data_IF_766349200913
#
_entry.id   IF_766349200913
#
_cell.length_a   1.000
_cell.length_b   1.000
_cell.length_c   1.000
_cell.angle_alpha   90.00
_cell.angle_beta   90.00
_cell.angle_gamma   90.00
#
_symmetry.space_group_name_H-M   'P 1'
#
loop_
_entity.id
_entity.type
_entity.pdbx_description
1 polymer ?
#
# COMPACT_ATOMS: atom_id res chain seq x y z
N UNK A 1 21.73 -4.33 -0.90
CA UNK A 1 20.44 -4.43 -0.04
C UNK A 1 20.29 -6.02 -0.44
N UNK A 2 19.33 -6.42 0.88
CA UNK A 2 18.87 -7.87 1.07
C UNK A 2 18.43 -8.82 -0.67
N UNK A 3 18.15 -8.09 -1.21
CA UNK A 3 17.18 -9.05 -2.66
C UNK A 3 18.74 -9.29 -3.53
N UNK A 4 19.45 -8.38 -3.60
CA UNK A 4 20.50 -8.76 -4.29
C UNK A 4 21.59 -9.83 -3.88
N UNK A 5 21.48 -9.37 -2.34
CA UNK A 5 22.70 -10.62 -2.03
C UNK A 5 22.00 -12.16 -2.50
N UNK A 6 20.67 -11.96 -2.01
CA UNK A 6 19.78 -12.82 -2.50
C UNK A 6 20.01 -13.81 -4.04
N UNK A 7 20.07 -12.62 -4.78
CA UNK A 7 19.79 -13.15 -6.60
C UNK A 7 21.73 -13.71 -6.30
N UNK A 8 22.47 -13.17 -6.18
CA UNK A 8 24.45 -13.66 -5.77
C UNK A 8 24.04 -14.86 -5.66
N UNK A 9 23.75 -15.04 -4.08
CA UNK A 9 23.89 -16.41 -3.50
C UNK A 9 23.23 -17.63 -4.12
N UNK A 10 22.19 -17.21 -4.85
CA UNK A 10 21.29 -18.41 -5.81
C UNK A 10 21.92 -18.89 -6.83
N UNK A 11 22.44 -17.88 -7.92
CA UNK A 11 23.26 -17.55 -8.97
C UNK A 11 24.98 -18.50 -8.94
N UNK A 12 25.33 -18.31 -7.70
CA UNK A 12 26.55 -19.07 -7.04
C UNK A 12 26.62 -20.72 -7.01
N UNK A 13 24.99 -20.79 -5.86
CA UNK A 13 24.84 -22.34 -5.93
C UNK A 13 23.86 -23.33 -7.42
N UNK A 14 23.65 -22.52 -7.80
CA UNK A 14 22.34 -23.15 -9.13
C UNK A 14 22.74 -22.24 -10.56
N UNK A 15 23.83 -22.36 -10.79
CA UNK A 15 24.53 -21.44 -11.84
C UNK A 15 23.40 -22.08 -13.34
N UNK A 16 23.37 -23.06 -13.52
CA UNK A 16 22.83 -23.48 -14.68
C UNK A 16 21.26 -23.41 -14.90
N UNK A 17 20.30 -23.04 -14.04
CA UNK A 17 19.13 -23.05 -13.93
C UNK A 17 18.41 -21.56 -14.50
N UNK A 18 17.52 -21.91 -14.91
CA UNK A 18 16.62 -20.43 -15.11
C UNK A 18 16.64 -19.50 -14.02
N UNK A 19 16.80 -17.83 -13.72
CA UNK A 19 16.45 -16.89 -12.85
C UNK A 19 15.84 -16.09 -13.11
N UNK A 20 14.74 -15.67 -12.78
CA UNK A 20 13.84 -14.78 -12.85
C UNK A 20 13.31 -13.85 -12.01
N UNK A 21 13.47 -12.45 -12.30
CA UNK A 21 12.81 -11.35 -11.13
C UNK A 21 11.45 -10.82 -11.49
N UNK A 22 10.84 -11.07 -10.04
CA UNK A 22 9.89 -10.58 -10.14
C UNK A 22 9.68 -9.02 -9.66
N UNK A 23 9.08 -8.24 -10.10
CA UNK A 23 9.00 -7.02 -9.26
C UNK A 23 7.32 -6.37 -8.98
N UNK A 24 7.48 -6.05 -7.79
CA UNK A 24 6.46 -5.66 -6.68
C UNK A 24 5.72 -4.78 -7.40
N UNK A 25 6.34 -3.68 -8.19
CA UNK A 25 6.00 -2.56 -8.25
C UNK A 25 5.75 -2.33 -10.27
N UNK A 26 6.05 -3.74 -10.87
CA UNK A 26 5.63 -3.95 -12.39
C UNK A 26 4.58 -3.54 -12.51
N UNK A 27 3.90 -4.03 -11.93
CA UNK A 27 2.11 -3.89 -12.22
C UNK A 27 1.48 -2.79 -12.49
N UNK A 28 1.88 -1.94 -11.37
CA UNK A 28 1.79 -0.45 -11.38
C UNK A 28 2.11 0.60 -12.46
N UNK A 29 3.03 0.09 -13.34
CA UNK A 29 3.67 0.62 -14.22
C UNK A 29 2.73 1.11 -15.29
N UNK A 30 1.74 0.97 -15.38
CA UNK A 30 0.28 1.19 -16.02
C UNK A 30 -0.34 2.12 -15.91
N UNK A 31 0.01 2.91 -14.18
CA UNK A 31 -0.38 3.96 -14.11
C UNK A 31 0.13 4.99 -15.05
N UNK A 32 -1.13 6.11 -15.54
CA UNK A 32 -0.49 7.34 -16.12
C UNK A 32 -0.25 7.93 -15.13
N UNK A 33 1.08 9.47 -16.02
CA UNK A 33 1.33 10.75 -15.16
C UNK A 33 0.15 11.43 -14.47
N UNK A 34 -0.79 11.58 -14.73
CA UNK A 34 -1.91 12.12 -13.73
C UNK A 34 -2.01 11.28 -12.08
N UNK A 35 -1.50 10.18 -12.35
CA UNK A 35 -1.64 9.16 -10.91
C UNK A 35 -0.66 9.01 -10.74
N UNK A 36 0.52 8.95 -10.88
CA UNK A 36 1.78 8.86 -10.66
C UNK A 36 2.68 10.21 -10.13
N UNK A 37 2.73 11.18 -10.74
CA UNK A 37 3.36 12.01 -9.87
C UNK A 37 2.88 12.70 -8.85
N UNK A 38 3.91 13.28 -7.94
CA UNK A 38 3.55 14.22 -7.10
C UNK A 38 3.48 15.59 -7.65
N UNK A 39 2.78 16.38 -6.44
CA UNK A 39 2.60 18.53 -7.09
C UNK A 39 3.99 18.64 -6.19
N UNK A 40 5.17 18.14 -7.11
CA UNK A 40 6.47 18.44 -6.52
C UNK A 40 7.02 19.13 -7.61
N UNK A 41 8.18 19.87 -7.79
CA UNK A 41 8.74 20.65 -8.51
C UNK A 41 9.21 19.45 -9.49
N UNK A 42 8.99 19.33 -10.97
CA UNK A 42 8.67 18.83 -12.09
C UNK A 42 10.49 18.15 -12.57
N UNK A 43 10.92 18.78 -12.21
CA UNK A 43 12.61 18.28 -11.57
C UNK A 43 13.23 16.90 -11.24
N UNK A 44 12.53 16.91 -10.09
CA UNK A 44 12.55 15.66 -8.89
C UNK A 44 12.37 14.57 -9.63
N UNK A 45 11.15 14.84 -10.51
CA UNK A 45 10.54 12.97 -11.23
C UNK A 45 11.89 12.72 -12.37
N UNK A 46 11.98 14.25 -13.03
CA UNK A 46 13.45 13.37 -14.08
C UNK A 46 14.54 13.58 -14.00
N UNK A 47 14.88 14.13 -12.65
CA UNK A 47 16.62 13.90 -12.30
C UNK A 47 16.52 12.60 -11.62
N UNK A 48 15.85 12.32 -10.11
CA UNK A 48 15.64 11.67 -9.16
C UNK A 48 14.68 10.03 -9.51
N UNK A 49 13.69 10.43 -10.57
CA UNK A 49 12.55 9.62 -10.22
C UNK A 49 11.51 9.62 -9.18
N UNK A 50 11.15 10.49 -8.95
CA UNK A 50 10.61 10.67 -7.41
C UNK A 50 9.20 10.98 -8.01
N UNK A 51 8.59 9.80 -7.98
CA UNK A 51 6.90 9.58 -8.47
C UNK A 51 6.37 8.09 -7.20
N UNK A 52 5.62 8.29 -7.45
CA UNK A 52 4.64 7.29 -7.37
C UNK A 52 5.23 5.36 -7.82
N UNK A 53 5.16 4.54 -7.20
CA UNK A 53 5.58 3.45 -7.88
C UNK A 53 4.30 2.35 -7.37
N UNK A 54 3.79 2.29 -6.04
CA UNK A 54 2.88 1.22 -5.81
C UNK A 54 3.72 -0.05 -5.43
N UNK A 55 3.24 -0.57 -4.68
CA UNK A 55 3.54 -2.03 -3.91
C UNK A 55 2.27 -2.86 -4.01
N UNK A 56 2.52 -4.68 -3.74
CA UNK A 56 1.78 -5.43 -3.30
C UNK A 56 1.21 -5.81 -5.24
N UNK A 57 2.07 -5.51 -6.27
CA UNK A 57 1.50 -5.67 -7.45
C UNK A 57 1.18 -7.02 -8.03
N UNK A 58 2.29 -7.40 -7.43
CA UNK A 58 2.40 -9.34 -7.97
C UNK A 58 0.76 -9.63 -7.19
N UNK A 59 0.49 -9.54 -6.04
CA UNK A 59 -0.96 -9.67 -5.10
C UNK A 59 -2.00 -9.06 -6.15
N UNK A 60 -1.90 -7.81 -6.14
CA UNK A 60 -2.98 -7.10 -7.43
C UNK A 60 -3.25 -7.75 -8.53
N UNK A 61 -2.08 -7.89 -9.37
CA UNK A 61 -2.40 -9.10 -10.80
C UNK A 61 -2.77 -9.84 -10.84
N UNK A 62 -2.44 -10.66 -9.74
CA UNK A 62 -2.93 -12.72 -9.62
C UNK A 62 -4.02 -12.20 -9.24
N UNK A 63 -4.91 -11.52 -8.23
CA UNK A 63 -6.11 -11.47 -7.81
C UNK A 63 -6.98 -10.97 -8.46
N UNK A 64 -6.84 -9.67 -9.32
CA UNK A 64 -7.64 -9.29 -10.74
C UNK A 64 -7.75 -10.07 -11.35
N UNK A 65 -6.98 -11.11 -12.28
CA UNK A 65 -6.64 -12.04 -13.07
C UNK A 65 -8.06 -13.08 -12.63
N UNK A 66 -7.71 -13.85 -11.35
CA UNK A 66 -8.41 -14.73 -10.57
C UNK A 66 -10.18 -14.31 -10.76
N UNK A 67 -10.45 -13.23 -9.98
CA UNK A 67 -11.45 -12.30 -10.17
C UNK A 67 -12.40 -12.14 -11.42
N UNK A 68 -11.59 -12.25 -12.62
CA UNK A 68 -12.13 -12.64 -13.93
C UNK A 68 -12.58 -13.95 -14.28
N UNK A 69 -11.57 -14.70 -13.78
CA UNK A 69 -11.75 -16.64 -14.33
C UNK A 69 -13.14 -16.42 -13.18
N UNK A 70 -13.53 -16.47 -12.12
CA UNK A 70 -14.39 -16.73 -11.06
C UNK A 70 -15.83 -16.15 -12.05
N UNK A 71 -15.81 -14.31 -12.52
CA UNK A 71 -17.07 -13.95 -12.72
C UNK A 71 -17.12 -14.43 -14.71
N UNK A 72 -16.20 -15.65 -14.97
CA UNK A 72 -16.36 -15.99 -16.37
C UNK A 72 -16.27 -14.81 -17.34
N UNK A 73 -15.71 -13.30 -17.44
CA UNK A 73 -15.28 -12.63 -17.78
C UNK A 73 -13.87 -12.03 -18.34
N UNK A 74 -13.85 -11.55 -19.24
CA UNK A 74 -12.61 -10.69 -19.64
C UNK A 74 -12.10 -9.79 -18.80
N UNK A 75 -10.84 -9.65 -18.33
CA UNK A 75 -10.35 -8.64 -17.20
C UNK A 75 -10.69 -7.38 -17.67
N UNK A 76 -10.63 -7.31 -19.30
CA UNK A 76 -10.58 -6.53 -20.09
C UNK A 76 -11.84 -5.48 -19.98
N UNK A 77 -12.64 -6.19 -19.53
CA UNK A 77 -14.16 -5.46 -19.23
C UNK A 77 -13.93 -5.12 -17.67
N UNK A 78 -13.48 -5.29 -16.86
CA UNK A 78 -13.60 -5.30 -15.54
C UNK A 78 -13.28 -3.83 -15.00
N UNK A 79 -13.84 -3.06 -14.16
CA UNK A 79 -13.61 -2.33 -13.14
C UNK A 79 -13.16 -2.74 -12.01
N UNK A 80 -12.26 -3.09 -10.92
CA UNK A 80 -12.02 -3.94 -10.12
C UNK A 80 -10.96 -2.65 -9.11
N UNK A 81 -11.56 -2.56 -7.60
CA UNK A 81 -10.90 -2.20 -6.75
C UNK A 81 -10.31 -3.48 -6.07
N UNK A 82 -9.15 -3.83 -6.03
CA UNK A 82 -8.45 -4.92 -5.11
C UNK A 82 -7.63 -4.25 -3.69
N UNK A 83 -8.26 -4.04 -2.45
CA UNK A 83 -7.91 -4.03 -1.35
C UNK A 83 -7.21 -5.17 -0.56
N UNK A 84 -5.78 -5.12 -0.28
CA UNK A 84 -4.91 -5.81 0.04
C UNK A 84 -4.05 -5.46 1.24
N UNK A 85 -4.83 -6.65 2.10
CA UNK A 85 -5.45 -5.71 3.65
C UNK A 85 -4.81 -7.04 4.48
N UNK A 86 -3.38 -6.89 4.47
CA UNK A 86 -2.47 -7.58 5.16
C UNK A 86 -2.03 -6.71 6.86
N UNK A 87 -0.75 -7.20 7.71
CA UNK A 87 0.12 -5.94 8.29
C UNK A 87 0.61 -4.74 7.32
N UNK A 88 0.85 -4.89 5.88
CA UNK A 88 1.34 -4.31 5.22
C UNK A 88 -0.42 -4.03 4.14
N UNK A 89 -0.75 -2.79 3.75
CA UNK A 89 -2.37 -3.00 3.12
C UNK A 89 -2.03 -1.53 2.50
N UNK A 90 -2.63 -2.23 1.04
CA UNK A 90 -2.31 -1.01 -0.53
C UNK A 90 -4.11 -1.50 -1.03
N UNK A 91 -4.51 -0.39 -1.58
CA UNK A 91 -5.64 -0.79 -2.33
C UNK A 91 -5.30 -0.09 -3.86
N UNK A 92 -5.56 -1.12 -4.86
CA UNK A 92 -5.28 -0.56 -6.47
C UNK A 92 -6.86 -0.51 -6.96
N UNK A 93 -6.85 0.12 -7.72
CA UNK A 93 -7.69 0.68 -8.62
C UNK A 93 -7.01 -0.25 -10.27
N UNK A 94 -7.84 -0.84 -10.58
CA UNK A 94 -7.33 -1.64 -11.87
C UNK A 94 -9.12 -1.69 -13.37
N UNK A 95 -8.84 -0.78 -13.94
CA UNK A 95 -9.44 -0.58 -15.08
C UNK A 95 -8.98 -1.41 -16.46
N UNK A 96 -9.95 -2.34 -17.22
CA UNK A 96 -9.39 -2.92 -18.11
C UNK A 96 -7.82 -4.14 -17.70
N UNK A 97 -7.50 -4.60 -17.03
CA UNK A 97 -7.09 -5.29 -16.33
C UNK A 97 -5.29 -4.63 -16.23
N UNK A 98 -5.22 -3.01 -15.77
CA UNK A 98 -4.27 -2.84 -15.71
C UNK A 98 -4.60 -1.31 -14.84
N UNK A 99 -3.62 -1.53 -13.96
CA UNK A 99 -3.35 -0.90 -12.62
C UNK A 99 -3.11 0.58 -13.52
N UNK A 100 -4.17 2.09 -12.74
CA UNK A 100 -4.39 3.29 -13.30
C UNK A 100 -3.90 4.12 -12.19
N UNK A 101 -4.60 3.67 -10.94
CA UNK A 101 -3.85 3.99 -9.71
C UNK A 101 -3.57 3.19 -8.79
N UNK A 102 -2.62 3.37 -7.37
CA UNK A 102 -2.51 2.22 -6.06
C UNK A 102 -2.50 3.29 -4.89
N UNK A 103 -2.44 2.69 -3.32
CA UNK A 103 -2.61 3.80 -2.39
C UNK A 103 -1.32 3.95 -2.15
N UNK A 104 -0.04 3.00 -2.49
CA UNK A 104 1.23 3.30 -1.81
C UNK A 104 1.90 4.12 -2.60
N UNK A 105 3.17 4.53 -2.12
CA UNK A 105 3.54 6.01 -3.03
C UNK A 105 4.84 5.65 -3.94
N UNK A 106 5.88 6.52 -3.26
CA UNK A 106 7.35 6.33 -3.89
C UNK A 106 7.96 5.16 -3.02
N UNK A 107 7.34 5.41 -1.37
CA UNK A 107 7.56 3.96 -0.34
C UNK A 107 6.38 3.09 -0.14
N UNK A 108 6.43 1.98 0.64
CA UNK A 108 4.91 1.56 1.30
C UNK A 108 4.36 2.05 2.92
N UNK A 109 5.29 3.34 3.03
CA UNK A 109 4.47 4.33 3.82
C UNK A 109 3.31 4.87 3.71
N UNK A 110 3.26 5.88 2.56
CA UNK A 110 2.25 6.33 2.21
C UNK A 110 0.74 5.02 1.78
N UNK A 111 -0.15 5.72 1.89
CA UNK A 111 -1.89 4.70 1.48
C UNK A 111 -2.15 5.07 3.04
N UNK A 112 -3.14 3.53 2.84
CA UNK A 112 -3.77 3.34 4.11
C UNK A 112 -2.83 3.35 5.42
N UNK A 113 -3.37 3.22 6.44
CA UNK A 113 -3.09 3.65 8.38
C UNK A 113 -2.88 1.78 8.13
N UNK A 114 -1.92 1.03 8.50
CA UNK A 114 -1.59 -0.54 8.68
C UNK A 114 -0.85 -0.71 9.89
N UNK A 115 -0.71 -2.24 10.14
CA UNK A 115 -0.72 -2.75 11.58
C UNK A 115 0.50 -1.43 12.12
N UNK A 116 1.70 -1.02 12.05
CA UNK A 116 2.12 -0.65 12.71
C UNK A 116 3.03 1.22 11.49
N UNK A 117 2.25 0.68 10.08
CA UNK A 117 2.92 2.31 9.15
C UNK A 117 1.25 3.41 9.06
N UNK A 118 1.93 4.16 9.34
CA UNK A 118 1.09 5.22 9.68
C UNK A 118 0.25 5.77 8.10
N UNK A 119 0.80 5.61 7.26
CA UNK A 119 -0.25 5.86 5.63
C UNK A 119 0.38 7.21 6.13
N UNK A 120 -0.84 7.51 4.92
CA UNK A 120 -1.01 9.32 4.78
C UNK A 120 -1.13 10.05 6.12
N UNK A 121 0.07 11.10 6.07
CA UNK A 121 -0.36 12.17 7.11
C UNK A 121 0.20 13.34 6.54
N UNK A 122 -0.23 14.52 7.12
CA UNK A 122 0.36 15.75 6.50
C UNK A 122 2.01 16.35 7.03
N UNK A 123 2.77 16.66 5.89
CA UNK A 123 4.19 16.87 5.67
C UNK A 123 4.79 17.51 6.87
N UNK A 124 4.02 18.50 7.14
CA UNK A 124 4.05 19.61 7.92
C UNK A 124 4.48 19.00 9.61
N UNK A 125 4.35 17.62 9.63
CA UNK A 125 3.75 17.03 11.02
C UNK A 125 5.57 16.30 11.54
N UNK A 126 6.13 16.62 10.47
CA UNK A 126 7.08 15.64 10.25
C UNK A 126 8.26 16.68 11.23
N UNK A 127 8.77 17.99 10.65
CA UNK A 127 9.49 19.24 11.31
C UNK A 127 8.54 19.04 12.98
N UNK A 128 6.95 18.88 12.86
CA UNK A 128 6.61 19.53 13.78
C UNK A 128 7.19 18.87 15.27
N UNK A 129 6.98 17.26 15.19
CA UNK A 129 7.34 16.28 15.97
C UNK A 129 8.85 16.19 16.15
N UNK A 130 9.84 16.74 15.36
CA UNK A 130 11.13 16.73 15.41
C UNK A 130 11.15 17.56 16.26
N UNK A 131 11.12 18.84 16.14
CA UNK A 131 10.78 20.28 17.10
C UNK A 131 10.55 19.68 18.37
N UNK A 132 8.97 19.00 18.59
CA UNK A 132 8.36 18.72 20.38
C UNK A 132 9.66 17.41 20.84
N UNK A 133 10.17 16.18 20.00
CA UNK A 133 10.58 15.16 20.97
C UNK A 133 12.27 15.30 20.42
N UNK A 134 13.00 16.41 19.66
CA UNK A 134 14.13 16.30 19.65
C UNK A 134 14.97 15.44 19.04
N UNK A 135 13.34 14.33 18.34
CA UNK A 135 14.01 13.31 17.42
C UNK A 135 14.62 14.36 16.10
N UNK A 136 15.51 13.33 15.65
CA UNK A 136 15.85 13.21 13.46
C UNK A 136 15.16 12.81 12.94
N UNK A 137 15.11 13.65 11.80
CA UNK A 137 13.91 13.19 10.75
C UNK A 137 13.99 11.42 10.35
N UNK A 138 15.32 10.91 10.56
CA UNK A 138 15.29 9.46 10.47
C UNK A 138 14.46 8.37 11.34
N UNK A 139 14.74 9.27 12.59
CA UNK A 139 14.04 8.52 14.34
C UNK A 139 12.54 9.22 13.70
N UNK A 140 12.10 10.19 13.28
CA UNK A 140 10.52 10.01 13.13
C UNK A 140 9.95 8.98 11.86
N UNK A 141 10.92 9.28 10.79
CA UNK A 141 10.39 7.85 9.88
C UNK A 141 10.51 6.83 10.41
N UNK A 142 11.30 6.73 11.38
CA UNK A 142 11.52 5.07 12.13
C UNK A 142 10.00 5.16 12.94
N UNK A 143 9.10 5.85 13.22
CA UNK A 143 7.90 6.21 14.07
C UNK A 143 6.93 6.00 12.90
N UNK A 144 6.81 6.87 12.17
CA UNK A 144 6.10 6.60 11.09
C UNK A 144 5.69 5.08 10.12
N UNK A 145 7.34 4.35 10.49
CA UNK A 145 7.15 2.80 9.81
C UNK A 145 6.40 1.75 10.66
N UNK A 146 6.93 1.78 12.07
CA UNK A 146 7.22 1.26 13.11
C UNK A 146 6.65 1.38 14.40
N UNK A 147 6.18 2.33 14.86
CA UNK A 147 5.13 2.75 16.16
C UNK A 147 4.35 3.23 15.74
N UNK A 148 3.61 3.77 14.46
CA UNK A 148 2.31 4.28 14.33
C UNK A 148 1.52 2.80 13.61
N UNK A 149 0.18 3.43 13.13
CA UNK A 149 -0.93 2.54 12.42
C UNK A 149 -1.44 2.32 13.37
N UNK A 150 -2.03 1.05 13.21
CA UNK A 150 -3.04 0.38 14.21
C UNK A 150 -1.98 0.59 15.75
N UNK A 151 -0.79 -0.01 15.58
CA UNK A 151 -0.32 0.09 17.30
C UNK A 151 0.12 0.71 17.65
N UNK A 152 0.37 2.36 17.27
CA UNK A 152 -0.42 3.74 17.73
C UNK A 152 -1.11 4.06 18.40
N UNK A 153 -2.49 3.62 17.78
CA UNK A 153 -4.01 4.31 18.03
C UNK A 153 -4.03 3.10 19.07
N UNK A 154 -3.93 1.51 18.98
CA UNK A 154 -4.23 1.02 20.55
C UNK A 154 -3.52 1.20 21.05
N UNK A 155 -2.32 1.16 20.91
CA UNK A 155 -1.22 0.95 21.81
C UNK A 155 -0.59 -0.08 22.28
N UNK A 156 -1.19 -1.50 21.89
CA UNK A 156 -1.16 -2.78 22.29
C UNK A 156 -0.81 -3.67 21.16
N UNK A 157 -1.42 -3.48 19.99
CA UNK A 157 -1.75 -4.59 19.08
C UNK A 157 -1.34 -4.23 17.74
N UNK A 158 -0.74 -4.48 16.54
CA UNK A 158 -0.83 -4.09 15.30
C UNK A 158 -1.66 -5.21 14.38
N UNK A 159 -1.76 -6.66 15.31
CA UNK A 159 -2.55 -7.83 14.79
C UNK A 159 -4.70 -7.21 14.80
N UNK A 160 -4.98 -7.61 13.45
CA UNK A 160 -5.95 -7.10 13.50
C UNK A 160 -7.50 -7.90 14.41
N UNK A 161 -6.31 -9.31 14.97
CA UNK A 161 -7.15 -10.54 15.85
C UNK A 161 -7.47 -9.86 17.04
N UNK A 162 -6.06 -9.75 17.14
CA UNK A 162 -6.52 -9.09 18.78
C UNK A 162 -7.28 -7.58 18.65
N UNK A 163 -6.78 -6.36 18.22
CA UNK A 163 -7.64 -5.69 18.01
C UNK A 163 -9.23 -5.89 18.27
N UNK A 164 -9.60 -6.66 16.83
CA UNK A 164 -11.01 -6.98 17.15
C UNK A 164 -11.40 -7.80 18.80
N UNK A 165 -10.52 -8.53 19.36
CA UNK A 165 -11.23 -8.96 20.59
C UNK A 165 -11.12 -8.00 21.60
N UNK A 166 -10.24 -6.93 21.77
CA UNK A 166 -10.35 -6.12 22.61
C UNK A 166 -10.99 -5.06 22.21
N UNK A 167 -11.69 -4.37 20.97
CA UNK A 167 -12.90 -4.17 20.79
C UNK A 167 -14.39 -4.86 21.16
N UNK A 168 -14.09 -6.00 21.12
CA UNK A 168 -15.78 -6.88 21.48
C UNK A 168 -15.02 -6.72 23.09
N UNK A 169 -14.32 -6.75 23.76
CA UNK A 169 -14.58 -6.24 25.24
C UNK A 169 -14.58 -4.83 25.82
N UNK A 170 -14.76 -4.15 24.67
CA UNK A 170 -14.84 -2.55 25.17
C UNK A 170 -14.05 -1.67 25.09
N UNK A 171 -12.70 -1.96 24.11
CA UNK A 171 -11.88 -1.04 24.07
C UNK A 171 -12.24 -0.23 22.97
N UNK A 172 -11.80 1.00 23.65
CA UNK A 172 -12.39 2.02 22.62
C UNK A 172 -11.63 2.67 22.18
N UNK A 173 -10.38 2.45 22.35
CA UNK A 173 -9.04 2.89 21.37
C UNK A 173 -9.37 1.64 20.53
N UNK A 174 -9.22 0.27 20.81
CA UNK A 174 -9.39 -0.65 19.78
C UNK A 174 -10.72 -0.32 18.39
N UNK A 175 -11.81 -0.09 19.43
CA UNK A 175 -12.73 0.50 18.24
C UNK A 175 -12.87 1.46 17.21
N UNK A 176 -11.64 2.40 17.93
CA UNK A 176 -10.96 3.72 17.29
C UNK A 176 -10.40 3.17 16.55
N UNK A 177 -9.34 2.57 16.67
CA UNK A 177 -8.75 1.92 15.61
C UNK A 177 -8.84 1.05 14.41
N UNK A 178 -10.05 0.19 14.36
CA UNK A 178 -10.66 -0.18 13.68
C UNK A 178 -11.26 0.51 12.34
N UNK A 179 -12.17 1.50 12.85
CA UNK A 179 -12.91 2.69 12.92
C UNK A 179 -11.83 3.58 11.59
N UNK A 180 -10.85 4.12 12.51
CA UNK A 180 -9.84 4.44 11.39
C UNK A 180 -9.52 3.89 10.25
N UNK A 181 -8.91 2.72 10.71
CA UNK A 181 -8.69 1.73 9.07
C UNK A 181 -9.67 1.37 8.32
N UNK A 182 -10.70 1.34 8.64
CA UNK A 182 -11.91 0.98 7.48
C UNK A 182 -12.16 2.42 7.07
N UNK A 183 -11.60 3.71 7.57
CA UNK A 183 -12.51 4.96 7.19
C UNK A 183 -11.43 5.00 5.72
N UNK A 184 -10.22 4.46 6.37
CA UNK A 184 -8.84 5.33 5.21
C UNK A 184 -9.04 4.40 3.84
N UNK A 185 -9.60 3.08 4.08
CA UNK A 185 -9.63 2.40 3.30
C UNK A 185 -10.91 2.84 2.08
N UNK A 186 -12.10 2.78 2.78
CA UNK A 186 -13.19 3.93 2.12
C UNK A 186 -12.98 4.85 0.97
N UNK A 187 -12.02 5.84 1.83
CA UNK A 187 -11.77 7.07 1.02
C UNK A 187 -11.05 6.73 -0.30
N UNK A 188 -9.92 5.58 -0.06
CA UNK A 188 -9.34 5.48 -1.26
C UNK A 188 -10.42 4.31 -2.52
N UNK A 189 -11.30 3.44 -1.92
CA UNK A 189 -12.27 2.91 -2.53
C UNK A 189 -13.00 3.97 -3.56
N UNK A 190 -13.40 5.29 -2.82
CA UNK A 190 -14.52 6.20 -2.85
C UNK A 190 -13.91 6.58 -4.22
N UNK A 191 -12.56 7.35 -3.74
CA UNK A 191 -11.93 7.98 -4.87
C UNK A 191 -12.09 7.34 -6.23
N UNK A 192 -11.37 5.72 -6.15
CA UNK A 192 -10.95 5.17 -7.26
C UNK A 192 -12.22 4.38 -8.50
N UNK A 193 -13.58 4.67 -7.24
CA UNK A 193 -14.62 4.02 -7.89
C UNK A 193 -15.03 5.38 -8.96
N UNK A 194 -14.92 6.89 -8.04
CA UNK A 194 -15.60 7.71 -9.12
C UNK A 194 -14.31 7.94 -10.58
N UNK A 195 -13.04 7.60 -10.12
CA UNK A 195 -11.81 7.57 -11.19
C UNK A 195 -12.29 6.93 -12.18
N UNK A 196 -12.80 5.42 -12.26
CA UNK A 196 -12.91 4.55 -12.82
C UNK A 196 -14.31 4.68 -13.73
N UNK A 197 -14.99 5.82 -13.21
CA UNK A 197 -16.63 5.71 -13.34
C UNK A 197 -17.33 4.84 -13.01
N UNK A 198 -17.56 4.07 -12.07
CA UNK A 198 -17.98 3.22 -11.45
C UNK A 198 -17.34 1.94 -11.04
N UNK A 199 -17.66 0.92 -10.52
CA UNK A 199 -16.76 -0.59 -9.93
C UNK A 199 -18.05 -1.47 -10.44
N UNK A 200 -17.14 -2.93 -10.89
CA UNK A 200 -17.58 -3.79 -11.09
C UNK A 200 -17.38 -4.96 -10.27
N UNK A 201 -16.33 -5.01 -9.30
CA UNK A 201 -15.79 -5.64 -8.41
C UNK A 201 -15.13 -5.03 -7.52
N UNK A 202 -14.84 -5.59 -6.14
CA UNK A 202 -14.36 -5.23 -5.06
C UNK A 202 -13.51 -6.34 -4.29
N UNK A 203 -12.26 -6.17 -4.35
CA UNK A 203 -11.86 -7.90 -3.81
C UNK A 203 -10.95 -7.57 -2.91
N UNK A 204 -10.97 -8.33 -1.63
CA UNK A 204 -10.43 -8.34 -0.02
C UNK A 204 -9.68 -9.57 -0.36
N UNK A 205 -8.39 -9.65 -0.17
CA UNK A 205 -7.16 -10.51 -0.31
C UNK A 205 -6.04 -9.72 0.94
N UNK A 206 -4.96 -10.73 1.03
CA UNK A 206 -4.04 -10.29 1.54
C UNK A 206 -2.71 -11.51 1.14
#
# INVERSE_FOLDING_TARGET
PANLMGILAFRKLLPNIPHVAVFDTSFHQSMPESAYLYSLPYDYYKKYGIRKYGFHGTSHKYVSQRAAEILNKPVEELRIISCHIGNGASIAAIDGGKSIDTSMGFTPLAGVTMGTRSGNIDPALIPFIMEKTGKTADEVLNILNKESGLLGITGTSSDLRDIEGDAKEGNERAELALEVFASRIHKYMGSYATRMHGVDVIIFTA
#
